data_IF_592781163968
#
_entry.id   IF_592781163968
#
_cell.length_a   1.000
_cell.length_b   1.000
_cell.length_c   1.000
_cell.angle_alpha   90.00
_cell.angle_beta   90.00
_cell.angle_gamma   90.00
#
_symmetry.space_group_name_H-M   'P 1'
#
loop_
_entity.id
_entity.type
_entity.pdbx_description
1 polymer ?
#
# COMPACT_ATOMS: atom_id res chain seq x y z
N UNK A 1 7.41 18.82 6.16
CA UNK A 1 7.53 19.57 4.83
C UNK A 1 8.24 18.39 4.24
N UNK A 2 9.79 18.38 5.03
CA UNK A 2 10.75 17.01 4.69
C UNK A 2 10.21 15.73 4.19
N UNK A 3 9.46 15.18 5.05
CA UNK A 3 9.12 14.25 4.76
C UNK A 3 7.66 13.54 3.99
N UNK A 4 7.06 14.91 3.72
CA UNK A 4 6.07 14.93 2.15
C UNK A 4 7.03 15.05 0.91
N UNK A 5 8.24 15.56 0.84
CA UNK A 5 8.94 15.73 -0.13
C UNK A 5 9.76 14.45 -0.79
N UNK A 6 10.15 13.56 0.76
CA UNK A 6 10.76 12.62 0.57
C UNK A 6 9.80 11.00 0.08
N UNK A 7 8.14 10.98 0.41
CA UNK A 7 7.39 10.40 -0.07
C UNK A 7 7.16 10.90 -1.51
N UNK A 8 6.99 11.76 -2.07
CA UNK A 8 6.73 12.19 -3.25
C UNK A 8 8.16 11.70 -4.29
N UNK A 9 9.19 12.09 -4.07
CA UNK A 9 10.61 10.78 -4.50
C UNK A 9 10.10 9.28 -4.58
N UNK A 10 10.06 9.17 -3.50
CA UNK A 10 9.28 7.39 -3.32
C UNK A 10 8.65 6.95 -4.35
N UNK A 11 7.55 7.86 -4.40
CA UNK A 11 6.39 7.18 -5.41
C UNK A 11 6.69 7.45 -6.95
N UNK A 12 7.73 8.79 -6.91
CA UNK A 12 8.40 8.54 -8.01
C UNK A 12 8.92 7.62 -8.99
N UNK A 13 10.03 7.14 -7.59
CA UNK A 13 10.64 6.22 -7.80
C UNK A 13 9.89 4.26 -8.14
N UNK A 14 8.83 4.44 -7.71
CA UNK A 14 7.89 3.45 -7.42
C UNK A 14 7.33 3.74 -8.78
N UNK A 15 7.06 4.51 -9.75
CA UNK A 15 5.97 4.78 -10.71
C UNK A 15 7.22 4.20 -11.92
N UNK A 16 8.37 4.86 -11.66
CA UNK A 16 9.31 4.55 -12.68
C UNK A 16 10.02 2.77 -13.05
N UNK A 17 9.80 2.12 -11.98
CA UNK A 17 9.91 0.63 -11.52
C UNK A 17 8.86 0.00 -12.00
N UNK A 18 7.66 0.90 -12.33
CA UNK A 18 6.40 0.05 -12.96
C UNK A 18 6.73 -1.00 -13.89
N UNK A 19 6.62 -0.34 -15.48
CA UNK A 19 6.57 -0.70 -16.54
C UNK A 19 8.10 -2.20 -16.34
N UNK A 20 8.89 -1.91 -15.67
CA UNK A 20 10.23 -3.00 -15.79
C UNK A 20 9.70 -4.32 -14.90
N UNK A 21 8.84 -3.62 -13.76
CA UNK A 21 8.67 -4.76 -13.04
C UNK A 21 7.41 -5.43 -13.56
N UNK A 22 6.18 -5.16 -14.52
CA UNK A 22 5.20 -5.53 -15.26
C UNK A 22 5.56 -6.54 -16.35
N UNK A 23 7.12 -5.78 -17.06
CA UNK A 23 7.55 -6.48 -18.23
C UNK A 23 8.60 -7.53 -17.84
N UNK A 24 9.16 -7.80 -16.72
CA UNK A 24 10.05 -8.58 -15.93
C UNK A 24 9.51 -10.03 -15.26
N UNK A 25 8.53 -9.59 -15.49
CA UNK A 25 7.30 -11.22 -14.90
C UNK A 25 7.49 -11.86 -13.75
N UNK A 26 8.50 -11.42 -13.01
CA UNK A 26 8.68 -11.19 -11.54
C UNK A 26 7.34 -11.07 -10.54
N UNK A 27 6.74 -11.84 -10.51
CA UNK A 27 5.54 -11.42 -9.72
C UNK A 27 5.47 -11.57 -8.23
N UNK A 28 6.88 -11.83 -7.60
CA UNK A 28 7.39 -11.32 -6.48
C UNK A 28 7.63 -9.91 -6.06
N UNK A 29 7.88 -9.10 -6.76
CA UNK A 29 8.66 -7.99 -7.24
C UNK A 29 7.35 -6.98 -7.39
N UNK A 30 6.59 -7.63 -8.39
CA UNK A 30 5.35 -6.56 -8.41
C UNK A 30 4.44 -6.47 -7.23
N UNK A 31 4.46 -7.57 -6.29
CA UNK A 31 3.32 -7.49 -5.35
C UNK A 31 4.49 -7.23 -4.24
N UNK A 32 5.23 -6.97 -3.96
CA UNK A 32 6.05 -6.06 -3.25
C UNK A 32 6.04 -4.57 -3.34
N UNK A 33 6.26 -4.49 -5.23
CA UNK A 33 5.98 -2.49 -5.17
C UNK A 33 4.57 -2.35 -5.08
N UNK A 34 3.53 -2.73 -5.31
CA UNK A 34 2.03 -2.76 -4.70
C UNK A 34 2.24 -2.55 -3.18
N UNK A 35 2.76 -3.29 -2.57
CA UNK A 35 2.56 -2.86 -1.10
C UNK A 35 3.54 -1.98 -0.67
N UNK A 36 4.08 -1.20 -1.45
CA UNK A 36 5.54 -0.28 -0.77
C UNK A 36 4.34 1.44 -1.27
N UNK A 37 3.78 0.86 -2.77
CA UNK A 37 3.23 2.08 -3.71
C UNK A 37 1.84 2.89 -2.65
N UNK A 38 1.43 1.92 -1.31
CA UNK A 38 0.18 1.42 -1.48
C UNK A 38 0.42 2.33 -0.08
N UNK A 39 1.55 2.15 0.60
CA UNK A 39 1.89 2.74 1.58
C UNK A 39 2.12 4.47 1.93
N UNK A 40 2.65 4.05 0.69
CA UNK A 40 2.98 6.07 0.59
C UNK A 40 2.01 6.64 -0.20
N UNK A 41 0.95 6.13 -0.80
CA UNK A 41 -0.50 7.09 -1.00
C UNK A 41 -1.00 7.33 0.22
N UNK A 42 -1.04 5.93 1.16
CA UNK A 42 -1.53 6.22 2.57
C UNK A 42 -0.43 7.49 3.45
N UNK A 43 0.37 7.68 3.08
CA UNK A 43 0.99 8.70 3.62
C UNK A 43 0.99 10.01 3.49
N UNK A 44 0.57 10.22 1.82
CA UNK A 44 -0.03 11.22 1.34
C UNK A 44 -1.53 11.71 1.70
N UNK A 45 -1.87 11.25 2.51
CA UNK A 45 -3.63 10.64 2.71
C UNK A 45 -4.32 10.28 1.26
N UNK A 46 -3.71 9.24 0.68
CA UNK A 46 -4.74 9.03 -0.57
C UNK A 46 -5.04 7.59 -0.39
N UNK A 47 -6.16 7.87 1.14
CA UNK A 47 -6.38 6.27 1.22
C UNK A 47 -7.26 5.57 0.36
N UNK A 48 -8.17 6.55 -0.29
CA UNK A 48 -8.76 5.83 -1.16
C UNK A 48 -7.83 4.52 -2.51
N UNK A 49 -6.89 5.21 -2.74
CA UNK A 49 -5.62 4.80 -4.02
C UNK A 49 -5.15 3.57 -2.88
N UNK A 50 -4.19 3.74 -1.74
CA UNK A 50 -3.77 3.05 -0.61
C UNK A 50 -4.80 1.65 -0.40
N UNK A 51 -5.53 2.15 -0.23
CA UNK A 51 -6.91 0.66 -0.27
C UNK A 51 -6.70 0.20 -1.13
N UNK A 52 -7.19 0.56 -2.66
CA UNK A 52 -7.30 -0.42 -3.47
C UNK A 52 -5.69 -1.00 -3.80
N UNK A 53 -4.64 -0.65 -3.64
CA UNK A 53 -3.70 -1.54 -3.86
C UNK A 53 -3.36 -2.49 -2.84
N UNK A 54 -3.50 -2.15 -1.76
CA UNK A 54 -3.34 -3.12 -0.69
C UNK A 54 -4.57 -4.30 -0.68
N UNK A 55 -5.47 -4.55 -1.50
CA UNK A 55 -6.78 -5.08 -1.08
C UNK A 55 -5.74 -5.76 -3.10
N UNK A 56 -5.26 -5.44 -3.88
CA UNK A 56 -5.12 -5.80 -5.38
C UNK A 56 -3.35 -7.01 -4.39
N UNK A 57 -2.34 -6.31 -3.58
CA UNK A 57 -1.55 -6.87 -3.08
C UNK A 57 -1.88 -8.03 -2.47
N UNK A 58 -3.05 -8.24 -1.63
CA UNK A 58 -2.98 -9.10 -0.78
C UNK A 58 -3.99 -10.52 -1.95
N UNK A 59 -4.94 -10.03 -2.85
CA UNK A 59 -5.44 -10.96 -3.72
C UNK A 59 -3.90 -12.26 -4.42
N UNK A 60 -3.14 -11.06 -4.87
CA UNK A 60 -2.24 -11.51 -5.72
C UNK A 60 -1.35 -12.45 -4.37
N UNK A 61 -0.92 -12.10 -3.25
CA UNK A 61 -0.31 -13.06 -2.16
C UNK A 61 -0.69 -14.03 -2.23
N UNK A 62 -2.62 -14.09 -2.20
CA UNK A 62 -3.04 -15.12 -1.80
C UNK A 62 -3.00 -16.28 -2.83
N UNK A 63 -3.25 -15.61 -4.29
CA UNK A 63 -2.72 -16.36 -5.60
C UNK A 63 -1.78 -17.33 -5.16
N UNK A 64 -0.40 -16.86 -5.15
CA UNK A 64 1.05 -17.29 -4.83
C UNK A 64 1.12 -17.79 -3.54
N UNK A 65 0.54 -17.86 -2.48
CA UNK A 65 1.12 -18.94 -1.34
C UNK A 65 1.73 -17.85 -0.54
N UNK A 66 1.67 -16.65 -0.94
CA UNK A 66 2.78 -15.63 -0.24
C UNK A 66 2.12 -15.04 1.03
N UNK A 67 2.70 -15.95 2.26
CA UNK A 67 1.48 -15.47 3.62
C UNK A 67 2.40 -14.22 4.17
N UNK A 68 3.57 -14.16 3.89
CA UNK A 68 4.61 -13.06 4.54
C UNK A 68 3.52 -11.32 4.12
N UNK A 69 3.42 -11.55 2.57
CA UNK A 69 2.85 -10.35 1.96
C UNK A 69 1.49 -10.11 2.60
N UNK A 70 0.71 -11.75 2.70
CA UNK A 70 -0.76 -11.60 3.08
C UNK A 70 -0.82 -10.81 3.80
N UNK A 71 -0.14 -10.94 5.20
CA UNK A 71 0.17 -10.41 6.45
C UNK A 71 0.01 -8.96 6.41
N UNK A 72 1.25 -8.66 5.53
CA UNK A 72 1.52 -7.14 5.58
C UNK A 72 0.45 -6.50 4.93
N UNK A 73 -0.71 -6.96 3.86
CA UNK A 73 -1.68 -6.42 3.17
C UNK A 73 -2.64 -6.22 4.23
N UNK A 74 -2.64 -7.47 4.80
CA UNK A 74 -4.37 -7.28 5.89
C UNK A 74 -3.85 -6.50 7.03
N UNK A 75 -2.96 -6.61 7.46
CA UNK A 75 -2.51 -5.39 8.50
C UNK A 75 -2.85 -3.93 7.91
N UNK A 76 -2.12 -3.51 6.90
CA UNK A 76 -2.26 -2.24 6.76
C UNK A 76 -3.68 -2.03 6.16
N UNK A 77 -4.45 -2.83 5.49
CA UNK A 77 -6.17 -2.99 5.55
C UNK A 77 -6.99 -2.70 6.68
N UNK A 78 -6.39 -3.19 8.24
CA UNK A 78 -6.67 -3.40 9.26
C UNK A 78 -6.55 -1.53 9.97
N UNK A 79 -5.45 -1.39 9.88
CA UNK A 79 -4.69 -0.11 10.32
C UNK A 79 -5.96 1.15 9.20
N UNK A 80 -5.99 1.07 7.90
CA UNK A 80 -6.82 2.21 7.45
C UNK A 80 -8.28 1.90 7.92
N UNK A 81 -9.08 0.49 7.84
CA UNK A 81 -10.73 0.45 8.59
C UNK A 81 -10.51 0.99 9.90
N UNK A 82 -9.25 0.62 10.90
CA UNK A 82 -9.15 1.63 12.21
C UNK A 82 -8.89 2.90 11.82
N UNK A 83 -8.43 3.36 11.10
CA UNK A 83 -8.25 5.02 10.98
C UNK A 83 -9.74 5.69 10.15
N UNK A 84 -10.08 5.06 9.48
CA UNK A 84 -11.50 4.90 8.89
C UNK A 84 -12.60 4.90 9.47
N UNK A 85 -12.86 4.11 10.96
CA UNK A 85 -13.65 3.97 11.84
C UNK A 85 -13.70 4.45 13.53
N UNK A 86 -12.53 5.33 13.17
CA UNK A 86 -12.63 5.61 14.12
C UNK A 86 -13.56 6.46 14.99
N UNK A 87 -13.33 5.63 16.22
CA UNK A 87 -14.98 5.63 17.33
C UNK A 87 -13.65 7.42 18.23
N UNK A 88 -12.65 7.59 18.13
CA UNK A 88 -12.07 8.66 18.96
C UNK A 88 -13.02 10.01 18.55
N UNK A 89 -13.93 10.20 17.14
CA UNK A 89 -14.36 11.85 17.41
C UNK A 89 -15.57 11.29 17.78
N UNK A 90 -16.30 10.39 18.20
CA UNK A 90 -17.05 9.96 19.31
C UNK A 90 -16.76 10.82 20.54
N UNK A 91 -16.05 10.80 20.95
CA UNK A 91 -15.48 11.49 22.31
C UNK A 91 -15.08 12.85 22.22
N UNK A 92 -15.76 13.97 21.32
CA UNK A 92 -15.72 15.70 21.11
C UNK A 92 -17.24 15.57 21.29
N UNK A 93 -18.14 15.42 22.07
CA UNK A 93 -19.39 15.78 22.35
C UNK A 93 -19.28 15.92 24.23
#
# INVERSE_FOLDING_TARGET
LRATGETERALDLVDSLREAVDRGGVERLRRQRLNLESALRFERGEVVAARRLWERALELATEDDDHDLAAKASNNLGVLHTLQGRPEDAIAA
#
